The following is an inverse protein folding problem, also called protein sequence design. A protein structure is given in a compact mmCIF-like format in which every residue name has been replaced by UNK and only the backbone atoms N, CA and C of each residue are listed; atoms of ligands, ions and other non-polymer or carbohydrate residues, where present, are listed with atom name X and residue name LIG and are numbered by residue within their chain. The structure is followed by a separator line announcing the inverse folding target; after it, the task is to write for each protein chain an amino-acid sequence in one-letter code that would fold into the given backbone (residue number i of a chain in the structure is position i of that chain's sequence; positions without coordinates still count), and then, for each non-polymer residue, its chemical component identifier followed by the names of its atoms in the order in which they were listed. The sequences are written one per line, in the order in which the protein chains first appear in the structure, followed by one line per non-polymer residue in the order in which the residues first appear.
data_IF_761559844803
#
_entry.id   IF_761559844803
#
_cell.length_a   1.000
_cell.length_b   1.000
_cell.length_c   1.000
_cell.angle_alpha   90.00
_cell.angle_beta   90.00
_cell.angle_gamma   90.00
#
_symmetry.space_group_name_H-M   'P 1'
#
loop_
_entity.id
_entity.type
_entity.pdbx_description
1 polymer ?
#
# COMPACT_ATOMS: atom_id res chain seq x y z
N UNK A 1 -20.19 31.85 -28.55
CA UNK A 1 -20.17 31.23 -27.36
C UNK A 1 -19.81 29.03 -28.05
N UNK A 2 -19.12 28.54 -27.13
CA UNK A 2 -18.63 27.65 -27.64
C UNK A 2 -18.88 26.42 -26.14
N UNK A 3 -19.96 25.95 -26.60
CA UNK A 3 -19.91 24.97 -25.58
C UNK A 3 -18.60 23.83 -25.29
N UNK A 4 -17.41 24.48 -23.97
CA UNK A 4 -16.62 23.23 -24.27
C UNK A 4 -17.27 21.90 -23.44
N UNK A 5 -17.59 20.85 -23.97
CA UNK A 5 -17.63 19.66 -23.83
C UNK A 5 -16.35 19.41 -22.67
N UNK A 6 -16.22 19.56 -21.56
CA UNK A 6 -14.94 19.43 -21.02
C UNK A 6 -15.43 17.72 -20.95
N UNK A 7 -14.17 17.32 -21.32
CA UNK A 7 -13.98 15.66 -21.66
C UNK A 7 -13.49 15.33 -20.62
N UNK A 8 -14.29 14.62 -19.74
CA UNK A 8 -13.76 13.83 -18.35
C UNK A 8 -12.19 13.52 -18.50
N UNK A 9 -11.66 13.39 -17.35
CA UNK A 9 -10.32 13.08 -17.28
C UNK A 9 -10.37 11.73 -16.91
N UNK A 10 -9.98 10.58 -17.80
CA UNK A 10 -9.75 9.25 -17.31
C UNK A 10 -8.55 8.82 -16.83
N UNK A 11 -8.74 8.42 -15.50
CA UNK A 11 -7.65 7.80 -15.08
C UNK A 11 -6.93 6.43 -15.73
N UNK A 12 -5.82 5.97 -15.62
CA UNK A 12 -5.10 4.85 -15.81
C UNK A 12 -4.18 4.41 -14.91
N UNK A 13 -4.16 3.02 -14.15
CA UNK A 13 -3.02 2.83 -13.49
C UNK A 13 -2.11 1.68 -13.83
N UNK A 14 -0.82 1.66 -14.03
CA UNK A 14 -0.28 0.37 -14.39
C UNK A 14 0.90 0.09 -13.32
N UNK A 15 0.62 -1.21 -12.95
CA UNK A 15 1.63 -1.76 -12.21
C UNK A 15 2.47 -2.96 -12.57
N UNK A 16 3.56 -3.11 -12.02
CA UNK A 16 3.96 -4.00 -12.47
C UNK A 16 4.16 -5.81 -11.82
N UNK A 17 4.45 -6.80 -12.54
CA UNK A 17 3.95 -8.01 -12.25
C UNK A 17 4.96 -8.24 -10.98
N UNK A 18 5.80 -7.25 -10.88
CA UNK A 18 7.02 -7.43 -9.27
C UNK A 18 6.00 -7.44 -8.17
N UNK A 19 6.48 -8.41 -6.89
CA UNK A 19 5.39 -7.76 -6.14
C UNK A 19 6.98 -8.00 -4.81
N UNK A 20 6.53 -6.84 -4.01
CA UNK A 20 7.52 -6.58 -2.89
C UNK A 20 6.94 -6.74 -1.44
N UNK A 21 7.70 -7.57 -0.90
CA UNK A 21 7.49 -7.45 0.54
C UNK A 21 7.61 -6.27 1.28
N UNK A 22 6.82 -5.96 1.68
CA UNK A 22 6.53 -4.55 2.39
C UNK A 22 6.47 -4.66 4.13
N UNK A 23 6.42 -5.82 4.48
CA UNK A 23 6.44 -5.94 6.08
C UNK A 23 5.00 -4.49 6.41
N UNK A 24 5.24 -4.98 8.04
CA UNK A 24 4.11 -4.08 8.78
C UNK A 24 4.30 -2.67 8.32
N UNK A 25 4.84 -2.06 7.21
CA UNK A 25 4.84 -0.49 6.50
C UNK A 25 3.48 -0.06 6.68
N UNK A 26 3.11 1.34 6.92
CA UNK A 26 1.90 1.94 7.25
C UNK A 26 2.12 2.40 5.68
N UNK A 27 1.62 1.53 4.35
CA UNK A 27 1.32 1.89 3.46
C UNK A 27 0.80 3.70 2.97
N UNK A 28 -0.42 3.87 3.79
CA UNK A 28 -0.88 5.26 4.05
C UNK A 28 -0.10 6.27 4.41
N UNK A 29 0.82 6.34 5.43
CA UNK A 29 1.57 7.11 5.99
C UNK A 29 2.38 6.94 4.93
N UNK A 30 3.27 6.28 4.76
CA UNK A 30 4.22 6.52 3.44
C UNK A 30 4.20 6.90 2.16
N UNK A 31 2.88 7.00 1.85
CA UNK A 31 2.57 7.18 0.38
C UNK A 31 1.59 8.64 0.39
N UNK A 32 0.34 8.08 0.55
CA UNK A 32 -0.90 8.94 0.82
C UNK A 32 -0.19 10.21 1.39
N UNK A 33 -0.33 9.87 2.76
CA UNK A 33 0.13 11.21 4.10
C UNK A 33 1.71 11.80 3.67
N UNK A 34 2.27 11.37 2.82
CA UNK A 34 3.65 11.74 2.36
C UNK A 34 3.75 12.85 1.37
N UNK A 35 2.85 12.33 0.04
CA UNK A 35 2.75 13.51 -0.47
C UNK A 35 2.00 14.85 -0.51
N UNK A 36 0.75 14.32 0.61
CA UNK A 36 0.26 15.51 0.99
C UNK A 36 0.54 16.69 2.45
N UNK A 37 1.81 15.87 3.29
CA UNK A 37 2.76 16.63 3.60
C UNK A 37 3.84 17.05 3.11
N UNK A 38 4.28 16.80 1.95
CA UNK A 38 5.69 17.22 1.18
C UNK A 38 5.86 18.73 1.59
N UNK A 39 7.09 19.20 1.49
CA UNK A 39 6.81 20.81 1.19
C UNK A 39 7.13 21.20 -0.33
N UNK A 40 6.46 21.71 -1.09
CA UNK A 40 6.36 22.28 -2.00
C UNK A 40 5.40 21.10 -3.20
N UNK A 41 4.49 20.24 -2.40
CA UNK A 41 4.00 19.45 -3.47
C UNK A 41 2.42 19.82 -4.07
N UNK A 42 2.84 21.59 -4.72
CA UNK A 42 1.69 22.16 -5.25
C UNK A 42 1.56 21.34 -6.88
N UNK A 43 2.96 21.38 -7.05
CA UNK A 43 3.15 21.29 -8.48
C UNK A 43 3.46 19.64 -8.76
N UNK A 44 4.53 18.95 -8.17
CA UNK A 44 5.43 18.06 -8.50
C UNK A 44 6.00 17.22 -6.80
N UNK A 45 6.23 16.57 -7.00
CA UNK A 45 6.72 15.46 -5.89
C UNK A 45 8.07 14.67 -6.17
N UNK A 46 8.77 14.86 -5.47
CA UNK A 46 10.02 13.67 -5.38
C UNK A 46 10.71 13.70 -4.26
N UNK A 47 10.21 12.12 -3.81
CA UNK A 47 10.99 11.59 -2.43
C UNK A 47 11.71 10.35 -2.66
N UNK A 48 12.65 10.13 -1.58
CA UNK A 48 13.60 9.17 -1.72
C UNK A 48 13.55 8.74 -0.19
N UNK A 49 12.82 7.40 0.46
CA UNK A 49 12.87 7.48 1.94
C UNK A 49 13.33 5.68 2.07
N UNK A 50 13.82 5.77 2.94
CA UNK A 50 14.05 4.25 3.66
C UNK A 50 13.04 4.13 5.24
N UNK A 51 12.53 3.03 5.15
CA UNK A 51 11.49 2.83 6.24
C UNK A 51 12.07 1.24 7.23
N UNK A 52 12.24 1.15 8.61
CA UNK A 52 12.11 -0.27 9.17
C UNK A 52 11.00 -1.13 9.05
N UNK A 53 10.51 -2.02 8.77
CA UNK A 53 9.39 -2.59 8.53
C UNK A 53 10.11 -4.33 8.94
N UNK A 54 8.98 -5.12 9.87
CA UNK A 54 8.90 -6.32 10.25
C UNK A 54 8.00 -7.19 9.35
N UNK A 55 8.68 -8.14 8.64
CA UNK A 55 7.96 -9.51 8.26
C UNK A 55 7.63 -10.50 8.82
N UNK A 56 8.20 -10.65 9.77
CA UNK A 56 8.44 -12.21 10.82
C UNK A 56 6.98 -11.88 11.48
N UNK A 57 6.34 -13.25 11.03
CA UNK A 57 4.74 -13.49 11.26
C UNK A 57 4.72 -13.29 13.13
N UNK A 58 5.90 -13.82 13.85
CA UNK A 58 5.94 -13.64 15.01
C UNK A 58 7.65 -13.66 16.14
N UNK A 59 7.64 -12.03 16.24
CA UNK A 59 8.16 -11.72 16.54
C UNK A 59 8.62 -11.38 18.34
N UNK A 60 9.41 -12.21 18.60
CA UNK A 60 9.99 -11.80 20.31
C UNK A 60 9.94 -10.70 20.99
N UNK A 61 9.54 -10.63 22.34
CA UNK A 61 9.41 -9.43 22.94
C UNK A 61 10.36 -8.47 23.05
N UNK A 62 11.45 -9.05 23.05
CA UNK A 62 12.88 -8.11 22.99
C UNK A 62 13.60 -7.94 21.72
N UNK A 63 13.16 -8.43 20.83
CA UNK A 63 13.15 -8.28 19.63
C UNK A 63 12.70 -7.18 18.46
N UNK A 64 12.41 -6.45 19.22
CA UNK A 64 11.82 -5.10 18.26
C UNK A 64 12.64 -4.36 17.22
N UNK A 65 13.43 -4.64 16.80
CA UNK A 65 14.39 -3.89 15.59
C UNK A 65 13.91 -4.64 14.51
N UNK A 66 13.47 -3.71 13.18
CA UNK A 66 13.38 -4.22 11.70
C UNK A 66 14.14 -4.66 11.38
N UNK A 67 13.22 -6.01 10.84
CA UNK A 67 13.72 -7.14 9.78
C UNK A 67 14.63 -6.71 8.21
N UNK A 68 13.61 -5.57 7.70
CA UNK A 68 13.68 -5.16 6.82
C UNK A 68 14.04 -3.83 6.41
N UNK A 69 14.88 -3.41 5.68
CA UNK A 69 14.43 -2.25 4.93
C UNK A 69 13.85 -1.89 3.90
N UNK A 70 12.50 -1.28 4.01
CA UNK A 70 11.80 -0.64 2.84
C UNK A 70 12.29 0.54 2.53
N UNK A 71 12.60 0.93 1.04
CA UNK A 71 12.89 1.91 0.49
C UNK A 71 11.79 2.58 -0.46
N UNK A 72 11.23 3.51 -0.81
CA UNK A 72 9.87 4.30 -1.01
C UNK A 72 10.75 5.35 -1.39
N UNK A 73 10.32 5.19 -3.14
CA UNK A 73 10.43 6.78 -3.97
C UNK A 73 9.19 7.11 -4.67
N UNK A 74 8.99 8.32 -4.47
CA UNK A 74 7.83 9.21 -5.28
C UNK A 74 8.42 9.97 -6.19
N UNK A 75 7.52 9.89 -7.66
CA UNK A 75 8.09 11.08 -8.18
C UNK A 75 7.08 11.12 -9.10
N UNK A 76 6.48 12.25 -9.16
CA UNK A 76 4.90 12.95 -9.73
C UNK A 76 5.01 14.55 -10.21
N UNK A 77 4.21 14.70 -11.13
CA UNK A 77 4.04 15.96 -11.54
C UNK A 77 2.77 16.62 -12.04
N UNK A 78 2.05 17.85 -11.89
CA UNK A 78 0.41 17.89 -11.56
C UNK A 78 -0.04 19.18 -11.74
N UNK A 79 -1.11 19.69 -12.20
CA UNK A 79 -1.36 20.87 -12.63
C UNK A 79 -0.84 21.62 -14.03
N UNK A 80 -0.96 20.47 -15.21
CA UNK A 80 -0.37 20.88 -16.65
C UNK A 80 -1.68 20.84 -17.48
N UNK A 81 -2.85 19.93 -16.82
CA UNK A 81 -3.89 19.15 -17.82
C UNK A 81 -4.55 20.70 -17.73
N UNK A 82 -5.15 21.72 -18.72
CA UNK A 82 -6.10 22.73 -19.02
C UNK A 82 -7.62 22.13 -18.51
N UNK A 83 -8.31 23.20 -18.18
CA UNK A 83 -9.21 23.18 -17.52
C UNK A 83 -9.77 22.37 -15.84
N UNK A 84 -8.38 22.18 -15.54
CA UNK A 84 -8.77 22.03 -14.09
C UNK A 84 -7.75 22.97 -12.83
N UNK A 85 -8.54 22.98 -11.89
CA UNK A 85 -7.78 24.23 -10.73
C UNK A 85 -7.37 23.26 -9.75
N UNK A 86 -6.10 23.92 -9.91
CA UNK A 86 -4.69 23.83 -8.93
C UNK A 86 -4.59 22.30 -8.55
N UNK A 87 -5.09 21.85 -7.70
CA UNK A 87 -4.34 20.67 -6.84
C UNK A 87 -5.70 18.94 -7.21
N UNK A 88 -7.00 19.33 -8.05
CA UNK A 88 -7.35 18.81 -8.53
C UNK A 88 -7.04 17.46 -9.33
N UNK A 89 -6.19 17.17 -10.20
CA UNK A 89 -5.46 16.19 -10.68
C UNK A 89 -4.29 15.68 -10.22
N UNK A 90 -3.51 16.28 -8.45
CA UNK A 90 -2.84 15.49 -7.92
C UNK A 90 -3.97 14.79 -7.28
N UNK A 91 -5.00 15.31 -6.91
CA UNK A 91 -6.26 14.59 -5.79
C UNK A 91 -6.56 13.53 -6.71
N UNK A 92 -6.85 13.72 -7.89
CA UNK A 92 -7.25 12.48 -8.64
C UNK A 92 -6.33 11.67 -8.70
N UNK A 93 -4.95 12.01 -9.02
CA UNK A 93 -3.63 11.17 -9.21
C UNK A 93 -3.10 10.28 -7.87
N UNK A 94 -3.56 10.78 -6.69
CA UNK A 94 -3.19 10.58 -5.58
C UNK A 94 -4.55 9.22 -5.24
N UNK A 95 -5.72 9.62 -5.00
CA UNK A 95 -6.91 8.74 -5.18
C UNK A 95 -6.97 7.44 -5.61
N UNK A 96 -6.69 7.52 -7.62
CA UNK A 96 -6.91 6.48 -8.08
C UNK A 96 -5.33 5.32 -7.81
N UNK A 97 -4.02 6.16 -7.16
CA UNK A 97 -2.81 5.41 -7.20
C UNK A 97 -3.20 4.90 -5.84
N UNK A 98 -3.98 5.52 -4.77
CA UNK A 98 -4.11 4.28 -3.42
C UNK A 98 -5.13 3.57 -3.41
N UNK A 99 -6.38 3.59 -4.43
CA UNK A 99 -7.09 2.86 -4.56
C UNK A 99 -6.35 1.30 -5.30
N UNK A 100 -5.84 1.83 -5.83
CA UNK A 100 -5.40 0.27 -6.64
C UNK A 100 -4.35 -0.20 -5.99
N UNK A 101 -3.39 0.82 -5.54
CA UNK A 101 -2.05 -0.02 -4.42
C UNK A 101 -2.96 -1.09 -3.45
N UNK A 102 -4.03 -0.29 -2.70
CA UNK A 102 -4.72 -1.02 -1.51
C UNK A 102 -5.45 -2.51 -2.11
N UNK A 103 -6.28 -1.84 -3.38
CA UNK A 103 -6.74 -3.37 -3.72
C UNK A 103 -6.19 -4.46 -4.25
N UNK A 104 -4.65 -3.76 -4.78
CA UNK A 104 -4.00 -5.45 -5.29
C UNK A 104 -3.15 -5.54 -3.94
N UNK A 105 -3.00 -4.89 -2.89
CA UNK A 105 -2.48 -5.54 -1.77
C UNK A 105 -2.70 -5.81 -0.76
N UNK A 106 -3.96 -5.50 -0.27
CA UNK A 106 -5.22 -6.30 0.17
C UNK A 106 -5.46 -8.21 0.19
N UNK A 107 -5.51 -8.76 -0.82
CA UNK A 107 -5.23 -9.76 -0.88
C UNK A 107 -3.97 -10.51 0.06
N UNK A 108 -2.86 -10.26 -0.42
CA UNK A 108 -1.20 -10.23 0.04
C UNK A 108 -1.28 -9.77 1.73
N UNK A 109 -2.15 -9.42 2.23
CA UNK A 109 -1.84 -9.05 3.43
C UNK A 109 -2.01 -10.26 4.28
N UNK A 110 -1.13 -10.12 5.65
CA UNK A 110 -0.90 -11.09 6.40
C UNK A 110 -0.37 -10.71 7.81
N UNK A 111 -0.55 -11.36 8.92
CA UNK A 111 -1.04 -10.96 10.35
C UNK A 111 0.90 -11.21 10.91
N UNK A 112 1.19 -9.49 11.38
CA UNK A 112 2.50 -9.68 11.99
C UNK A 112 2.35 -9.14 13.40
N UNK A 113 2.74 -10.03 14.38
CA UNK A 113 2.56 -10.27 15.37
C UNK A 113 3.86 -9.72 16.44
N UNK A 114 4.10 -8.75 17.57
CA UNK A 114 5.08 -8.28 18.33
C UNK A 114 4.79 -8.58 19.41
N UNK A 115 5.99 -8.52 20.06
CA UNK A 115 5.96 -8.33 21.43
C UNK A 115 5.72 -9.17 22.41
N UNK A 116 5.81 -10.79 21.42
CA UNK A 116 5.45 -11.99 21.52
C UNK A 116 6.37 -12.38 22.88
N UNK A 117 5.74 -13.59 24.00
CA UNK A 117 6.30 -14.55 25.03
C UNK A 117 6.11 -15.54 25.07
N UNK A 118 6.75 -16.59 25.21
CA UNK A 118 6.81 -17.72 25.59
C UNK A 118 6.79 -18.94 23.77
N UNK A 119 7.92 -17.92 23.27
CA UNK A 119 8.00 -18.41 22.37
C UNK A 119 9.52 -19.73 22.24
N UNK A 120 9.93 -19.77 23.59
CA UNK A 120 10.63 -20.72 24.09
C UNK A 120 9.87 -21.80 25.45
N UNK A 121 10.18 -22.54 25.77
CA UNK A 121 9.50 -23.52 26.69
C UNK A 121 9.75 -23.12 27.97
N UNK A 122 11.41 -22.61 28.29
CA UNK A 122 11.89 -21.98 29.40
C UNK A 122 11.19 -20.17 30.41
N UNK A 123 10.42 -19.75 29.40
CA UNK A 123 9.71 -18.85 29.06
C UNK A 123 8.15 -18.41 30.03
N UNK A 124 8.49 -17.67 31.07
CA UNK A 124 7.12 -17.99 31.54
C UNK A 124 6.31 -16.06 31.20
N UNK A 125 5.05 -16.96 30.75
CA UNK A 125 4.23 -16.27 30.21
C UNK A 125 2.41 -15.83 31.29
N UNK A 126 2.87 -13.97 31.31
CA UNK A 126 1.52 -14.08 31.93
C UNK A 126 0.20 -13.89 31.67
N UNK A 127 -0.52 -14.62 30.93
CA UNK A 127 -1.69 -14.78 30.35
C UNK A 127 -2.72 -14.74 30.21
N UNK A 128 -3.02 -13.66 29.84
CA UNK A 128 -4.40 -12.54 29.79
C UNK A 128 -5.28 -12.51 28.54
N UNK A 129 -6.80 -12.23 28.88
CA UNK A 129 -7.62 -11.92 28.00
C UNK A 129 -7.54 -10.82 27.02
N UNK A 130 -6.75 -9.52 27.09
CA UNK A 130 -6.71 -7.93 26.44
C UNK A 130 -5.50 -8.33 25.38
N UNK A 131 -4.13 -9.41 25.47
CA UNK A 131 -3.37 -9.86 24.44
C UNK A 131 -3.94 -9.83 22.54
N UNK A 132 -3.19 -9.74 22.36
CA UNK A 132 -3.42 -9.35 20.74
C UNK A 132 -3.63 -10.90 20.12
N UNK A 133 -2.69 -12.12 21.16
CA UNK A 133 -3.17 -13.16 20.56
C UNK A 133 -2.77 -14.07 21.49
N UNK A 134 -2.94 -15.44 22.08
CA UNK A 134 -2.29 -15.97 23.30
C UNK A 134 -3.81 -16.99 23.62
N UNK A 135 -3.00 -17.70 24.30
CA UNK A 135 -3.74 -19.23 24.82
C UNK A 135 -5.28 -18.73 25.44
N UNK A 136 -4.89 -17.29 26.51
CA UNK A 136 -6.13 -16.57 27.17
C UNK A 136 -7.08 -15.38 26.41
N UNK A 137 -6.58 -15.59 25.52
CA UNK A 137 -6.57 -14.03 24.29
C UNK A 137 -7.89 -14.81 23.39
N UNK A 138 -9.21 -13.87 22.74
CA UNK A 138 -9.84 -14.21 22.24
C UNK A 138 -9.77 -14.83 20.50
N UNK A 139 -8.15 -14.99 20.27
CA UNK A 139 -7.67 -15.65 19.46
C UNK A 139 -6.56 -15.92 19.81
N UNK A 140 -5.77 -17.31 19.67
CA UNK A 140 -4.84 -18.11 19.64
C UNK A 140 -3.59 -17.66 18.88
N UNK A 141 -2.46 -17.73 18.68
CA UNK A 141 -1.22 -17.35 18.76
C UNK A 141 -0.53 -18.85 17.49
N UNK A 142 -1.15 -19.52 17.59
CA UNK A 142 -0.63 -21.10 16.91
C UNK A 142 -0.02 -20.96 15.56
N UNK A 143 -0.95 -20.18 14.57
CA UNK A 143 -0.41 -20.47 13.66
C UNK A 143 0.61 -19.32 12.98
N UNK A 144 0.33 -18.19 13.54
CA UNK A 144 1.45 -17.43 13.53
C UNK A 144 2.67 -17.60 14.08
N UNK A 145 2.90 -18.38 15.63
CA UNK A 145 4.14 -18.81 15.63
C UNK A 145 4.39 -19.98 15.81
N UNK A 146 3.93 -20.71 14.93
CA UNK A 146 4.22 -22.23 14.52
C UNK A 146 5.26 -22.85 13.85
N UNK A 147 6.46 -21.62 13.62
CA UNK A 147 7.92 -21.63 13.65
C UNK A 147 8.92 -21.48 14.89
N UNK A 148 7.78 -21.13 16.01
CA UNK A 148 8.44 -20.68 17.59
C UNK A 148 8.86 -22.29 18.17
N UNK A 149 9.84 -22.53 19.05
CA UNK A 149 10.07 -23.58 20.25
C UNK A 149 9.11 -23.83 21.05
N UNK A 150 8.12 -23.38 21.01
CA UNK A 150 6.95 -23.57 21.78
C UNK A 150 5.61 -23.00 20.97
N UNK A 151 4.93 -23.56 19.96
CA UNK A 151 3.92 -23.63 19.17
C UNK A 151 2.68 -23.43 20.53
N UNK A 152 1.86 -22.74 20.41
CA UNK A 152 0.90 -22.75 21.00
C UNK A 152 0.94 -22.31 22.69
N UNK A 153 1.93 -21.77 23.32
CA UNK A 153 2.29 -21.43 24.21
C UNK A 153 2.32 -19.52 24.51
N UNK A 154 2.56 -19.20 22.85
CA UNK A 154 3.21 -17.54 22.43
C UNK A 154 1.87 -16.93 22.95
N UNK A 155 2.12 -15.59 24.03
CA UNK A 155 1.15 -14.51 23.83
C UNK A 155 1.57 -13.54 23.08
N UNK A 156 1.47 -12.73 22.33
CA UNK A 156 1.67 -11.73 21.83
C UNK A 156 0.80 -10.45 22.01
N UNK A 157 1.17 -9.18 22.39
CA UNK A 157 0.79 -7.85 23.44
C UNK A 157 0.31 -6.74 21.51
N UNK A 158 1.02 -7.03 20.74
CA UNK A 158 0.52 -6.40 19.35
C UNK A 158 0.63 -7.17 18.54
N UNK A 159 -0.72 -6.54 17.68
CA UNK A 159 -1.00 -7.09 15.67
C UNK A 159 -0.97 -5.95 15.02
N UNK A 160 0.03 -5.89 14.03
CA UNK A 160 -0.12 -5.17 13.01
C UNK A 160 -0.31 -6.03 11.68
N UNK A 161 -0.38 -5.35 10.33
CA UNK A 161 -0.55 -6.04 8.96
C UNK A 161 0.27 -5.76 8.14
N UNK A 162 1.04 -6.98 7.89
CA UNK A 162 1.94 -6.95 6.72
C UNK A 162 0.90 -6.87 5.64
N UNK A 163 2.19 -6.15 4.32
CA UNK A 163 1.40 -6.19 3.28
C UNK A 163 2.52 -6.57 1.81
N UNK A 164 2.23 -7.44 1.00
CA UNK A 164 2.82 -7.16 -0.34
C UNK A 164 2.71 -5.97 -1.30
N UNK A 165 3.22 -5.82 -2.05
CA UNK A 165 2.67 -4.85 -2.96
C UNK A 165 3.72 -4.61 -4.33
N UNK A 166 3.13 -3.67 -5.37
CA UNK A 166 3.40 -4.04 -6.89
C UNK A 166 5.15 -3.25 -6.55
N UNK A 167 6.08 -3.58 -7.22
CA UNK A 167 7.13 -3.24 -7.12
C UNK A 167 7.30 -1.25 -7.75
N UNK A 168 6.26 -1.24 -8.59
CA UNK A 168 6.24 0.13 -9.29
C UNK A 168 4.47 0.08 -9.48
N UNK A 169 4.12 1.33 -9.25
CA UNK A 169 2.95 1.74 -9.62
C UNK A 169 3.01 3.07 -10.63
N UNK A 170 2.12 3.29 -11.44
CA UNK A 170 2.77 4.28 -12.33
C UNK A 170 0.97 5.59 -12.09
N UNK A 171 0.18 5.97 -12.17
CA UNK A 171 -0.62 6.51 -12.71
C UNK A 171 -0.50 7.72 -13.86
N UNK A 172 -1.28 7.71 -14.73
CA UNK A 172 -1.18 8.48 -15.63
C UNK A 172 -3.32 9.13 -15.78
N UNK A 173 -3.24 10.24 -16.74
CA UNK A 173 -4.32 10.87 -16.91
C UNK A 173 -4.15 10.77 -18.04
N UNK A 174 -5.88 10.74 -19.04
CA UNK A 174 -6.22 11.08 -20.07
C UNK A 174 -7.61 11.83 -20.70
N UNK A 175 -7.20 12.46 -21.63
CA UNK A 175 -8.61 13.60 -21.81
C UNK A 175 -8.96 13.06 -23.44
N UNK A 176 -9.81 12.94 -23.58
CA UNK A 176 -10.71 12.58 -25.15
C UNK A 176 -9.04 11.50 -25.27
N UNK A 177 -8.96 10.25 -24.90
CA UNK A 177 -8.12 9.13 -25.07
C UNK A 177 -6.74 9.74 -25.52
N UNK A 178 -6.26 10.92 -25.26
CA UNK A 178 -4.82 11.96 -25.11
C UNK A 178 -4.04 11.70 -23.92
N UNK A 179 -3.07 10.79 -23.69
CA UNK A 179 -1.88 10.99 -22.48
C UNK A 179 -2.08 12.73 -21.86
N UNK A 180 -2.19 12.38 -21.16
CA UNK A 180 -1.87 14.44 -20.84
C UNK A 180 -0.36 14.27 -19.81
N UNK A 181 0.58 14.84 -19.57
CA UNK A 181 1.80 15.48 -19.10
C UNK A 181 1.72 15.32 -17.53
N UNK A 182 0.18 15.08 -16.92
CA UNK A 182 0.11 14.80 -15.53
C UNK A 182 0.96 13.33 -15.29
N UNK A 183 1.04 12.91 -13.89
CA UNK A 183 1.95 12.06 -13.61
C UNK A 183 2.28 11.26 -12.12
N UNK A 184 1.90 10.27 -11.79
CA UNK A 184 2.54 9.86 -10.20
C UNK A 184 3.35 8.85 -10.57
N UNK A 185 4.15 8.44 -10.03
CA UNK A 185 5.44 6.83 -9.90
C UNK A 185 5.42 6.81 -8.59
N UNK A 186 5.22 5.94 -8.03
CA UNK A 186 5.70 5.06 -6.66
C UNK A 186 6.36 4.16 -6.83
N UNK A 187 7.68 4.06 -6.81
CA UNK A 187 8.73 2.35 -6.17
C UNK A 187 8.71 1.92 -4.87
N UNK A 188 9.11 0.67 -5.12
CA UNK A 188 8.96 -0.19 -3.65
C UNK A 188 10.17 -0.79 -3.88
N UNK A 189 10.99 -0.87 -3.01
CA UNK A 189 12.15 -1.71 -3.03
C UNK A 189 12.26 -2.13 -1.12
N UNK A 190 13.27 -3.08 -1.65
CA UNK A 190 13.30 -4.02 -0.25
C UNK A 190 14.43 -4.87 -1.06
N UNK A 191 15.27 -5.06 0.25
CA UNK A 191 16.74 -5.17 0.24
C UNK A 191 17.27 -6.75 0.34
N UNK A 192 15.68 -7.72 0.18
CA UNK A 192 15.00 -8.27 0.15
C UNK A 192 13.12 -8.84 -0.89
N UNK A 193 13.56 -10.58 -1.43
CA UNK A 193 11.93 -11.03 -1.72
C UNK A 193 11.28 -10.29 -2.51
N UNK A 194 11.74 -9.83 -3.79
CA UNK A 194 10.95 -10.00 -5.07
C UNK A 194 10.49 -11.39 -5.69
N UNK A 195 8.71 -11.33 -5.85
CA UNK A 195 8.21 -12.41 -6.42
C UNK A 195 7.52 -11.92 -7.15
N UNK A 196 7.53 -12.78 -8.53
CA UNK A 196 6.51 -12.40 -9.48
C UNK A 196 4.93 -12.82 -9.17
N UNK A 197 4.04 -12.19 -9.84
CA UNK A 197 2.20 -12.64 -9.36
C UNK A 197 1.32 -11.55 -9.43
N UNK A 198 1.88 -10.07 -9.33
CA UNK A 198 0.67 -9.23 -9.04
C UNK A 198 -0.48 -9.18 -10.32
N UNK A 199 0.06 -9.36 -11.48
CA UNK A 199 -0.45 -8.97 -12.47
C UNK A 199 -2.06 -9.90 -12.25
N UNK A 200 -2.08 -11.20 -11.71
CA UNK A 200 -3.16 -11.91 -11.57
C UNK A 200 -4.17 -11.60 -11.59
N UNK A 201 -4.66 -10.29 -10.65
CA UNK A 201 -5.66 -9.65 -10.22
C UNK A 201 -6.09 -8.64 -11.02
N UNK A 202 -6.06 -8.02 -12.15
CA UNK A 202 -6.03 -7.17 -12.54
C UNK A 202 -7.60 -6.98 -13.31
N UNK A 203 -8.05 -8.06 -13.56
CA UNK A 203 -9.41 -7.86 -13.83
C UNK A 203 -10.12 -8.17 -12.83
N UNK A 204 -10.02 -8.24 -11.80
CA UNK A 204 -10.69 -8.41 -10.39
C UNK A 204 -10.76 -6.86 -9.50
N UNK A 205 -9.30 -6.67 -9.68
CA UNK A 205 -9.20 -4.90 -9.47
C UNK A 205 -10.31 -4.09 -10.33
N UNK A 206 -10.01 -4.28 -11.95
CA UNK A 206 -10.63 -3.05 -12.73
C UNK A 206 -12.16 -3.45 -12.20
N UNK A 207 -12.55 -4.29 -12.15
CA UNK A 207 -14.17 -4.75 -11.93
C UNK A 207 -14.87 -4.20 -10.62
N UNK A 208 -13.71 -4.08 -9.54
CA UNK A 208 -13.93 -3.50 -8.18
C UNK A 208 -13.92 -1.68 -8.54
N UNK A 209 -13.28 -1.29 -9.40
CA UNK A 209 -12.53 0.10 -9.57
C UNK A 209 -13.37 0.62 -10.39
N UNK A 210 -14.09 -0.21 -11.51
CA UNK A 210 -15.29 0.40 -12.12
C UNK A 210 -16.19 1.28 -11.99
N UNK A 211 -16.37 1.05 -10.52
CA UNK A 211 -17.78 2.10 -9.74
C UNK A 211 -16.64 3.47 -9.03
N UNK A 212 -15.33 3.53 -9.34
CA UNK A 212 -14.56 4.48 -8.50
C UNK A 212 -14.92 6.07 -9.09
N UNK A 213 -15.13 7.17 -8.63
CA UNK A 213 -14.84 8.16 -9.28
C UNK A 213 -13.41 8.76 -8.22
N UNK A 214 -12.30 9.34 -8.71
CA UNK A 214 -11.06 9.34 -8.32
C UNK A 214 -11.34 10.96 -7.59
N UNK A 215 -12.33 11.60 -7.97
CA UNK A 215 -12.54 13.06 -7.10
C UNK A 215 -14.35 13.38 -7.84
N UNK A 216 -14.58 13.40 -6.36
CA UNK A 216 -16.03 14.09 -6.87
C UNK A 216 -16.47 14.83 -7.48
N UNK A 217 -17.26 14.66 -8.60
CA UNK A 217 -17.65 15.95 -9.62
C UNK A 217 -17.85 15.29 -10.75
N UNK A 218 -17.96 16.26 -11.78
CA UNK A 218 -18.22 16.21 -13.31
C UNK A 218 -16.89 16.02 -13.95
N UNK A 219 -15.77 16.47 -13.15
CA UNK A 219 -14.38 16.47 -14.00
C UNK A 219 -13.55 15.20 -14.22
N UNK A 220 -13.73 13.92 -13.31
CA UNK A 220 -13.42 12.83 -13.74
C UNK A 220 -14.14 11.71 -14.30
N UNK A 221 -13.53 10.82 -14.94
CA UNK A 221 -14.29 9.53 -15.38
C UNK A 221 -14.67 8.83 -14.17
N UNK A 222 -16.10 8.02 -14.72
CA UNK A 222 -16.15 6.92 -13.23
C UNK A 222 -15.14 5.84 -13.82
N UNK A 223 -14.26 5.07 -12.80
CA UNK A 223 -14.06 3.84 -13.23
C UNK A 223 -12.27 4.34 -13.28
N UNK A 224 -11.37 3.20 -12.72
CA UNK A 224 -10.15 3.55 -13.24
C UNK A 224 -9.48 2.29 -14.33
N UNK A 225 -8.80 2.99 -15.74
CA UNK A 225 -8.81 1.56 -16.10
C UNK A 225 -6.87 1.28 -15.53
N UNK A 226 -6.90 -0.26 -16.01
CA UNK A 226 -5.61 -0.68 -14.98
C UNK A 226 -5.01 -1.78 -15.78
N UNK A 227 -3.46 -1.21 -15.93
CA UNK A 227 -2.68 -2.29 -16.96
C UNK A 227 -1.87 -2.35 -15.76
N UNK A 228 -1.15 -4.20 -16.16
CA UNK A 228 -0.06 -4.35 -15.58
C UNK A 228 1.54 -4.60 -16.27
N UNK A 229 2.46 -4.51 -16.26
CA UNK A 229 3.11 -4.74 -16.80
C UNK A 229 4.40 -5.93 -16.20
N UNK A 230 4.79 -6.71 -17.08
CA UNK A 230 5.31 -7.88 -17.11
C UNK A 230 7.32 -7.71 -16.93
#
# INVERSE_FOLDING_TARGET
MAAQATALVQMEVRYSDRMVDVGNLDLFAVTWQAIYGETGNTRAIMTDRSFGSQTNTCTWAEDYDPDLTVQVKMNGAWGRTPGLSDNQMRDGLVQSMWEVLRTVSDPYGYEVFNGCRGLTWMESVGYHEDAACGPKSARNCEYACRNENSPGLAQCENQTWGHKVPSTLRVTAYVDGRLQPDDLIIEFGATKNQEPGGCGLVGEVAGFLAGFIPVGGDLFAKGIEIGCAE
#
